data_IF_939495560612
#
_entry.id   IF_939495560612
#
_cell.length_a   1.000
_cell.length_b   1.000
_cell.length_c   1.000
_cell.angle_alpha   90.00
_cell.angle_beta   90.00
_cell.angle_gamma   90.00
#
_symmetry.space_group_name_H-M   'P 1'
#
loop_
_entity.id
_entity.type
_entity.pdbx_description
1 polymer ?
#
# COMPACT_ATOMS: atom_id res chain seq x y z
N UNK A 1 -7.31 3.23 -11.53
CA UNK A 1 -5.80 3.08 -12.58
C UNK A 1 -5.74 1.92 -13.07
N UNK A 2 -6.03 1.75 -14.15
CA UNK A 2 -5.07 -0.29 -14.95
C UNK A 2 -3.68 0.02 -15.23
N UNK A 3 -3.43 -1.09 -14.63
CA UNK A 3 -1.83 -1.08 -15.05
C UNK A 3 -1.69 -2.28 -16.00
N UNK A 4 -0.60 -1.65 -17.19
CA UNK A 4 -0.01 -2.80 -18.15
C UNK A 4 0.51 -4.12 -17.54
N UNK A 5 0.91 -4.97 -18.53
CA UNK A 5 1.55 -5.98 -17.71
C UNK A 5 2.79 -6.08 -17.17
N UNK A 6 4.19 -4.79 -17.26
CA UNK A 6 4.70 -4.41 -16.85
C UNK A 6 5.26 -3.85 -16.04
N UNK A 7 4.01 -3.28 -15.94
CA UNK A 7 4.25 -2.25 -14.73
C UNK A 7 3.43 -3.05 -13.34
N UNK A 8 2.34 -4.09 -13.64
CA UNK A 8 2.25 -4.97 -12.29
C UNK A 8 3.18 -5.83 -12.17
N UNK A 9 4.83 -6.21 -13.01
CA UNK A 9 6.13 -6.82 -12.41
C UNK A 9 6.60 -6.02 -12.00
N UNK A 10 6.72 -4.81 -12.24
CA UNK A 10 7.72 -3.71 -11.09
C UNK A 10 7.47 -3.00 -10.00
N UNK A 11 5.95 -3.07 -9.80
CA UNK A 11 5.41 -2.43 -8.73
C UNK A 11 5.25 -3.22 -7.16
N UNK A 12 6.18 -2.33 -6.41
CA UNK A 12 6.40 -3.19 -4.86
C UNK A 12 4.84 -3.05 -4.41
N UNK A 13 4.57 -4.36 -3.68
CA UNK A 13 3.02 -4.49 -2.78
C UNK A 13 3.88 -4.27 -1.75
N UNK A 14 2.67 -3.87 -1.00
CA UNK A 14 2.89 -3.97 1.05
C UNK A 14 1.53 -5.05 1.05
N UNK A 15 2.05 -5.97 1.51
CA UNK A 15 0.92 -6.91 1.95
C UNK A 15 0.67 -7.02 3.47
N UNK A 16 -0.13 -7.65 3.86
CA UNK A 16 -0.62 -8.48 5.28
C UNK A 16 -1.38 -9.70 4.99
N UNK A 17 0.02 -10.76 5.34
CA UNK A 17 -0.82 -11.79 4.81
C UNK A 17 -0.93 -11.78 3.36
N UNK A 18 -1.87 -12.54 2.92
CA UNK A 18 -2.45 -12.52 1.57
C UNK A 18 -3.05 -11.62 0.89
N UNK A 19 -3.86 -10.17 1.97
CA UNK A 19 -4.21 -8.76 1.76
C UNK A 19 -3.21 -7.91 1.11
N UNK A 20 -3.47 -7.64 -0.58
CA UNK A 20 -2.97 -5.98 -0.18
C UNK A 20 -3.28 -4.78 0.22
N UNK A 21 -2.44 -3.91 0.93
CA UNK A 21 -2.39 -3.01 1.93
C UNK A 21 -1.97 -1.97 0.89
N UNK A 22 -1.23 -1.85 0.18
CA UNK A 22 -0.71 -0.76 -0.49
C UNK A 22 -0.05 -1.24 -1.44
N UNK A 23 -0.62 -0.78 -2.70
CA UNK A 23 0.15 -0.69 -4.21
C UNK A 23 1.19 0.51 -3.88
N UNK A 24 2.67 0.26 -3.86
CA UNK A 24 3.65 1.32 -3.16
C UNK A 24 3.86 2.44 -4.06
N UNK A 25 3.75 3.29 -3.77
CA UNK A 25 3.69 4.78 -4.55
C UNK A 25 2.35 5.30 -5.75
N UNK A 26 1.55 4.22 -5.28
CA UNK A 26 0.10 4.49 -6.14
C UNK A 26 -1.55 4.54 -4.80
N UNK A 27 -1.39 3.56 -4.22
CA UNK A 27 -2.71 3.67 -3.57
C UNK A 27 -2.76 2.75 -2.09
N UNK A 28 -3.10 2.96 -0.80
CA UNK A 28 -3.29 2.18 0.06
C UNK A 28 -5.32 1.76 -0.26
N UNK A 29 -4.81 0.60 0.42
CA UNK A 29 -6.63 -0.15 0.62
C UNK A 29 -7.37 0.46 1.97
N UNK A 30 -9.15 0.78 0.90
CA UNK A 30 -9.61 1.61 2.11
C UNK A 30 -9.98 0.47 3.63
N UNK A 31 -10.07 -1.09 3.69
CA UNK A 31 -9.95 -1.79 4.84
C UNK A 31 -9.30 -1.32 5.89
N UNK A 32 -7.48 -0.89 5.35
CA UNK A 32 -6.43 -0.60 6.07
C UNK A 32 -6.64 0.69 6.66
N UNK A 33 -7.52 1.59 6.73
CA UNK A 33 -7.48 3.11 6.82
C UNK A 33 -7.72 3.21 8.23
N UNK A 34 -7.41 4.32 8.94
CA UNK A 34 -7.70 4.71 10.63
C UNK A 34 -8.70 5.19 10.17
N UNK A 35 -9.53 4.56 11.58
CA UNK A 35 -11.00 4.80 11.72
C UNK A 35 -10.88 5.36 13.48
N UNK A 36 -12.38 5.75 13.98
CA UNK A 36 -12.06 6.22 14.91
C UNK A 36 -12.16 5.58 16.57
N UNK A 37 -12.18 4.02 15.67
CA UNK A 37 -12.35 2.74 16.46
C UNK A 37 -10.47 2.13 16.67
N UNK A 38 -9.82 3.25 16.06
CA UNK A 38 -8.36 2.50 15.95
C UNK A 38 -7.38 2.85 17.19
N UNK A 39 -6.91 2.01 17.64
CA UNK A 39 -5.98 2.06 19.22
C UNK A 39 -4.72 1.89 18.97
N UNK A 40 -4.27 1.71 17.92
CA UNK A 40 -2.77 1.34 17.39
C UNK A 40 -2.74 1.68 15.81
N UNK A 41 -2.05 2.45 15.28
CA UNK A 41 -1.50 3.16 13.80
C UNK A 41 -0.07 2.53 13.93
N UNK A 42 0.26 1.64 12.51
CA UNK A 42 1.25 1.53 11.91
C UNK A 42 1.51 2.54 10.48
N UNK A 43 2.68 2.63 10.43
CA UNK A 43 3.13 4.29 9.78
C UNK A 43 4.35 3.85 8.81
N UNK A 44 4.01 3.34 7.79
CA UNK A 44 4.92 3.18 6.64
C UNK A 44 4.72 4.28 5.27
N UNK A 45 6.26 4.30 5.42
CA UNK A 45 6.37 5.51 4.53
C UNK A 45 7.87 4.98 3.57
N UNK A 46 7.16 5.53 2.23
CA UNK A 46 8.30 5.36 1.08
C UNK A 46 9.44 6.25 1.10
N UNK A 47 10.63 5.97 1.08
CA UNK A 47 11.56 7.42 1.27
C UNK A 47 12.05 6.97 0.05
N UNK A 48 12.10 8.08 -1.08
CA UNK A 48 13.02 8.40 -2.17
C UNK A 48 14.54 9.09 -1.53
N UNK A 49 15.73 8.00 -1.48
CA UNK A 49 16.70 8.99 -1.61
C UNK A 49 17.12 9.96 -2.69
N UNK A 50 17.23 11.09 -2.85
CA UNK A 50 17.95 12.02 -3.66
C UNK A 50 19.22 11.82 -3.85
#
# INVERSE_FOLDING_TARGET
QKFNLKEKEETWLLLSGEEVVWVVGHRADNRFKITPATERVLQIELKTMK
#
